data_IF_418528132695
#
_entry.id   IF_418528132695
#
_cell.length_a   1.000
_cell.length_b   1.000
_cell.length_c   1.000
_cell.angle_alpha   90.00
_cell.angle_beta   90.00
_cell.angle_gamma   90.00
#
_symmetry.space_group_name_H-M   'P 1'
#
loop_
_entity.id
_entity.type
_entity.pdbx_description
1 polymer ?
#
# COMPACT_ATOMS: atom_id res chain seq x y z
N UNK A 1 11.80 -2.83 1.73
CA UNK A 1 12.01 -1.57 0.98
C UNK A 1 12.47 -0.11 1.40
N UNK A 2 13.71 0.13 1.34
CA UNK A 2 14.18 1.34 2.05
C UNK A 2 13.32 2.88 1.28
N UNK A 3 13.59 3.46 3.10
CA UNK A 3 12.12 4.75 2.16
C UNK A 3 13.21 5.46 1.47
N UNK A 4 12.92 5.90 0.27
CA UNK A 4 13.72 6.90 -0.52
C UNK A 4 14.20 7.94 0.25
N UNK A 5 15.13 8.33 0.59
CA UNK A 5 15.85 9.80 1.10
C UNK A 5 14.87 10.17 1.25
N UNK A 6 14.56 11.07 2.20
CA UNK A 6 14.68 12.47 2.96
C UNK A 6 15.30 13.49 1.84
N UNK A 7 14.87 13.43 0.87
CA UNK A 7 15.41 15.01 -0.12
C UNK A 7 14.61 16.09 0.54
N UNK A 8 15.54 17.04 1.45
CA UNK A 8 15.25 17.96 1.79
C UNK A 8 15.61 19.06 0.19
N UNK A 9 14.19 19.21 -0.53
CA UNK A 9 14.77 20.45 -1.35
C UNK A 9 13.87 21.68 -1.18
N UNK A 10 14.89 22.54 -1.53
CA UNK A 10 14.05 23.97 -1.02
C UNK A 10 14.00 24.52 -2.82
N UNK A 11 12.34 24.50 -2.40
CA UNK A 11 12.01 25.94 -3.37
C UNK A 11 10.59 25.53 -3.94
N UNK A 12 10.13 26.78 -3.57
CA UNK A 12 9.15 27.91 -4.67
C UNK A 12 8.17 26.71 -5.28
N UNK A 13 6.50 26.84 -4.88
CA UNK A 13 5.40 27.30 -5.44
C UNK A 13 5.45 27.02 -7.11
N UNK A 14 5.03 25.39 -6.72
CA UNK A 14 4.17 24.77 -7.79
C UNK A 14 3.30 23.79 -7.29
N UNK A 15 1.68 24.12 -7.56
CA UNK A 15 0.73 23.31 -6.87
C UNK A 15 1.09 21.70 -7.74
N UNK A 16 1.27 20.93 -7.33
CA UNK A 16 1.36 19.54 -7.83
C UNK A 16 0.62 19.13 -8.56
N UNK A 17 0.28 18.27 -9.74
CA UNK A 17 -0.43 17.62 -10.68
C UNK A 17 -0.78 16.92 -9.52
N UNK A 18 -2.50 16.13 -10.17
CA UNK A 18 -3.77 15.76 -9.14
C UNK A 18 -3.42 13.94 -9.16
N UNK A 19 -2.22 13.35 -9.25
CA UNK A 19 -1.31 12.07 -9.43
C UNK A 19 -1.52 11.90 -7.92
N UNK A 20 -2.74 11.41 -7.43
CA UNK A 20 -2.84 9.72 -6.23
C UNK A 20 -1.37 9.60 -5.65
N UNK A 21 -0.55 10.15 -5.08
CA UNK A 21 0.80 9.44 -4.01
C UNK A 21 0.41 10.34 -2.75
N UNK A 22 0.43 9.67 -1.56
CA UNK A 22 0.51 10.94 -0.35
C UNK A 22 1.98 11.44 -0.32
N UNK A 23 2.27 12.61 -0.08
CA UNK A 23 3.35 13.07 -0.20
C UNK A 23 3.48 13.98 1.59
N UNK A 24 4.86 13.59 2.21
CA UNK A 24 5.50 14.02 2.78
C UNK A 24 6.28 15.82 2.32
N UNK A 25 5.77 16.21 3.55
CA UNK A 25 6.25 17.87 3.44
C UNK A 25 6.73 18.49 5.19
N UNK A 26 7.90 18.17 4.61
CA UNK A 26 9.04 19.33 6.04
C UNK A 26 9.86 19.91 5.09
N UNK A 27 9.64 21.82 5.71
CA UNK A 27 10.54 22.21 5.43
C UNK A 27 11.69 22.52 6.57
N UNK A 28 12.09 21.99 7.84
CA UNK A 28 12.63 22.57 8.95
C UNK A 28 12.62 21.40 9.68
N UNK A 29 13.94 20.96 10.66
CA UNK A 29 14.26 19.74 11.84
C UNK A 29 12.96 20.29 12.89
N UNK A 30 12.96 21.24 12.97
CA UNK A 30 11.60 22.02 14.06
C UNK A 30 10.30 22.01 13.51
N UNK A 31 9.81 21.58 12.21
CA UNK A 31 8.36 21.68 11.56
C UNK A 31 7.59 20.57 11.82
N UNK A 32 6.28 20.74 12.09
CA UNK A 32 5.63 19.67 12.13
C UNK A 32 5.40 18.94 11.20
N UNK A 33 5.49 17.50 10.26
CA UNK A 33 5.30 16.99 9.33
C UNK A 33 4.00 16.53 9.05
N UNK A 34 3.97 17.15 7.98
CA UNK A 34 2.40 17.03 7.28
C UNK A 34 2.75 15.85 6.53
N UNK A 35 1.64 14.74 6.42
CA UNK A 35 1.03 13.63 5.73
C UNK A 35 -0.28 13.99 4.57
N UNK A 36 0.34 14.33 3.87
CA UNK A 36 -0.90 14.79 2.69
C UNK A 36 -1.46 12.97 1.96
N UNK A 37 -2.54 13.02 1.85
CA UNK A 37 -3.34 11.50 1.53
C UNK A 37 -4.02 11.84 0.83
N UNK A 38 -4.32 11.20 -0.51
CA UNK A 38 -5.42 11.13 -1.75
C UNK A 38 -6.76 11.40 -1.07
N UNK A 39 -7.92 12.15 -1.65
CA UNK A 39 -8.68 12.45 -1.58
C UNK A 39 -10.52 11.20 -1.63
N UNK A 40 -9.57 10.00 -1.90
CA UNK A 40 -10.87 8.99 -2.49
C UNK A 40 -10.55 8.24 -1.26
N UNK A 41 -11.71 7.26 -0.66
CA UNK A 41 -11.66 7.01 0.77
C UNK A 41 -10.62 5.51 0.59
N UNK A 42 -10.98 5.37 -0.54
CA UNK A 42 -10.34 3.76 -0.29
C UNK A 42 -8.48 3.78 -0.90
N UNK A 43 -8.40 4.84 -1.36
CA UNK A 43 -7.26 5.33 -1.81
C UNK A 43 -6.84 6.01 0.14
N UNK A 44 -7.34 6.89 0.54
CA UNK A 44 -6.72 7.07 1.84
C UNK A 44 -6.40 5.82 2.60
N UNK A 45 -7.46 4.88 2.86
CA UNK A 45 -7.11 3.73 3.81
C UNK A 45 -5.71 3.06 3.41
N UNK A 46 -5.66 3.01 2.34
CA UNK A 46 -4.72 1.74 1.35
C UNK A 46 -3.01 2.84 1.61
N UNK A 47 -3.56 3.93 1.62
CA UNK A 47 -2.07 4.71 1.74
C UNK A 47 -1.79 5.19 3.21
N UNK A 48 -3.07 5.08 4.38
CA UNK A 48 -2.39 4.98 5.29
C UNK A 48 -2.06 4.18 6.09
N UNK A 49 -2.48 3.14 5.69
CA UNK A 49 -2.06 1.64 6.61
C UNK A 49 -0.60 1.67 5.79
N UNK A 50 -0.13 1.60 4.55
CA UNK A 50 1.52 1.84 3.29
C UNK A 50 1.90 2.63 4.30
N UNK A 51 1.64 3.80 4.57
CA UNK A 51 2.93 4.75 4.72
C UNK A 51 2.36 5.51 5.84
N UNK A 52 1.08 5.92 6.28
CA UNK A 52 0.82 6.88 7.76
C UNK A 52 1.35 6.07 8.52
N UNK A 53 0.98 4.79 8.61
CA UNK A 53 1.09 3.83 9.73
C UNK A 53 2.53 3.57 9.96
N UNK A 54 3.36 3.48 9.29
CA UNK A 54 5.32 3.38 9.27
C UNK A 54 5.56 4.34 9.83
N UNK A 55 4.92 5.70 9.21
CA UNK A 55 5.59 7.04 9.83
C UNK A 55 5.55 7.64 11.27
N UNK A 56 4.12 6.90 11.45
CA UNK A 56 3.39 7.30 12.85
C UNK A 56 4.75 6.84 13.83
N UNK A 57 4.73 5.09 13.35
CA UNK A 57 5.76 4.43 14.15
C UNK A 57 6.96 4.83 14.42
N UNK A 58 7.34 5.35 13.20
CA UNK A 58 8.79 5.65 12.95
C UNK A 58 8.97 7.11 14.23
N UNK A 59 8.10 8.12 14.03
CA UNK A 59 7.61 9.11 14.86
C UNK A 59 7.81 8.74 16.22
N UNK A 60 7.46 7.76 16.72
CA UNK A 60 7.60 6.81 18.32
C UNK A 60 8.74 6.72 18.51
N UNK A 61 9.64 6.43 17.67
CA UNK A 61 10.37 5.81 17.98
C UNK A 61 10.67 3.99 17.56
N UNK A 62 9.42 3.68 17.09
CA UNK A 62 9.63 2.13 16.44
C UNK A 62 10.58 1.61 15.96
N UNK A 63 11.47 0.71 15.86
CA UNK A 63 11.83 -0.28 14.63
C UNK A 63 11.32 -1.06 14.24
N UNK A 64 11.55 -1.67 12.83
CA UNK A 64 10.52 -2.66 12.02
C UNK A 64 9.19 -2.25 11.64
N UNK A 65 9.07 -1.04 11.56
CA UNK A 65 7.88 -0.63 11.31
C UNK A 65 6.96 -1.02 10.17
N UNK A 66 7.69 -1.48 9.48
CA UNK A 66 7.19 -2.95 7.93
C UNK A 66 6.91 -4.48 8.75
N UNK A 67 5.81 -4.44 8.66
CA UNK A 67 5.63 -6.16 8.71
C UNK A 67 6.40 -6.89 7.70
N UNK A 68 6.65 -8.16 7.57
CA UNK A 68 7.54 -9.35 6.67
C UNK A 68 6.90 -9.41 5.74
N UNK A 69 5.12 -9.46 5.58
CA UNK A 69 4.17 -10.09 5.00
C UNK A 69 4.43 -10.93 4.76
N UNK A 70 3.43 -12.03 4.64
CA UNK A 70 3.36 -13.49 3.92
C UNK A 70 3.60 -13.91 2.58
N UNK A 71 3.98 -15.00 2.14
CA UNK A 71 4.34 -15.40 0.88
C UNK A 71 3.32 -16.46 0.97
N UNK A 72 2.06 -16.01 -0.02
CA UNK A 72 0.88 -16.84 -0.34
C UNK A 72 0.39 -17.36 -1.70
N UNK A 73 0.21 -18.05 -2.51
CA UNK A 73 -0.30 -18.32 -3.91
C UNK A 73 -1.25 -17.56 -4.80
N UNK A 74 -1.27 -16.62 -5.23
CA UNK A 74 -1.98 -15.99 -6.00
C UNK A 74 -3.43 -16.77 -6.66
N UNK A 75 -4.61 -16.07 -6.14
CA UNK A 75 -6.13 -16.68 -6.56
C UNK A 75 -6.53 -16.03 -7.75
N UNK A 76 -5.53 -14.98 -8.07
CA UNK A 76 -5.73 -13.95 -9.25
C UNK A 76 -4.85 -14.04 -10.40
N UNK A 77 -4.98 -13.31 -11.42
CA UNK A 77 -4.07 -12.71 -12.27
C UNK A 77 -3.84 -11.27 -12.68
N UNK A 78 -3.28 -11.35 -12.91
CA UNK A 78 -2.98 -9.33 -14.00
C UNK A 78 -2.32 -9.39 -15.28
N UNK A 79 -3.00 -8.97 -15.83
CA UNK A 79 -2.95 -8.79 -17.16
C UNK A 79 -1.85 -8.23 -18.40
N UNK A 80 -1.91 -7.10 -17.08
CA UNK A 80 -0.86 -6.34 -17.84
C UNK A 80 0.19 -5.27 -16.57
N UNK A 81 1.66 -5.73 -16.95
CA UNK A 81 2.24 -4.76 -15.53
C UNK A 81 2.36 -3.21 -15.42
N UNK A 82 2.24 -2.60 -14.09
CA UNK A 82 2.54 -1.46 -13.72
C UNK A 82 3.31 -0.65 -13.69
N UNK A 83 3.95 0.53 -13.98
CA UNK A 83 5.19 1.16 -13.54
C UNK A 83 4.83 1.33 -12.22
N UNK A 84 4.00 1.05 -11.80
CA UNK A 84 3.87 1.60 -10.37
C UNK A 84 3.43 0.48 -8.78
N UNK A 85 3.97 -0.06 -8.21
CA UNK A 85 3.59 -1.23 -6.98
C UNK A 85 1.90 -1.15 -6.72
N UNK A 86 1.55 -1.80 -7.00
CA UNK A 86 -0.05 -2.28 -6.73
C UNK A 86 -0.61 -2.56 -5.62
N UNK A 87 -0.94 -2.04 -4.70
CA UNK A 87 -1.55 -2.63 -3.33
C UNK A 87 -3.11 -3.22 -3.51
N UNK A 88 -3.22 -4.62 -3.90
CA UNK A 88 -4.64 -5.10 -4.45
C UNK A 88 -5.26 -5.39 -3.06
N UNK A 89 -6.43 -5.03 -2.95
CA UNK A 89 -7.29 -5.85 -1.51
C UNK A 89 -7.55 -6.80 -2.03
N UNK A 90 -7.73 -7.57 -0.79
CA UNK A 90 -7.58 -9.29 -0.86
C UNK A 90 -7.58 -9.46 0.07
N UNK A 91 -8.13 -10.90 0.47
CA UNK A 91 -8.46 -11.28 1.47
C UNK A 91 -7.94 -13.67 1.50
N UNK A 92 -7.60 -14.11 2.60
CA UNK A 92 -6.62 -15.27 2.13
C UNK A 92 -8.66 -16.11 2.10
N UNK A 93 -8.40 -17.16 1.25
CA UNK A 93 -9.45 -18.31 1.01
C UNK A 93 -8.53 -19.81 0.83
N UNK A 94 -9.71 -20.70 0.99
CA UNK A 94 -9.07 -21.85 0.66
C UNK A 94 -9.60 -22.19 -0.29
N UNK A 95 -8.58 -23.10 -1.57
CA UNK A 95 -9.13 -23.41 -2.77
C UNK A 95 -8.89 -24.97 -2.70
N UNK A 96 -8.35 -25.58 -4.09
CA UNK A 96 -8.62 -26.77 -4.31
C UNK A 96 -7.43 -27.34 -3.87
N UNK A 97 -6.51 -26.15 -4.32
CA UNK A 97 -4.72 -26.84 -4.23
C UNK A 97 -4.18 -25.94 -2.38
N UNK A 98 -5.14 -25.92 -1.93
CA UNK A 98 -4.88 -25.33 -0.76
C UNK A 98 -5.46 -23.56 -0.59
N UNK A 99 -4.33 -22.73 0.44
CA UNK A 99 -4.10 -21.51 1.04
C UNK A 99 -4.04 -20.68 -0.14
N UNK A 100 -4.95 -19.52 -0.35
CA UNK A 100 -4.21 -18.92 -1.73
C UNK A 100 -5.38 -17.17 -1.61
N UNK A 101 -4.88 -16.51 -1.83
CA UNK A 101 -5.12 -14.75 -1.89
C UNK A 101 -6.10 -14.85 -2.68
N UNK A 102 -7.14 -14.44 -2.55
CA UNK A 102 -9.05 -13.85 -3.62
C UNK A 102 -8.37 -11.99 -3.55
N UNK A 103 -8.44 -11.67 -4.70
CA UNK A 103 -8.58 -10.18 -5.11
C UNK A 103 -9.86 -10.11 -5.30
N UNK A 104 -10.41 -8.77 -4.60
CA UNK A 104 -11.32 -8.23 -5.02
C UNK A 104 -11.95 -7.60 -6.30
N UNK A 105 -12.84 -8.72 -7.29
CA UNK A 105 -12.70 -8.07 -8.68
C UNK A 105 -12.90 -6.81 -8.90
N UNK A 106 -13.57 -5.80 -8.51
CA UNK A 106 -13.42 -4.37 -8.74
C UNK A 106 -12.13 -3.68 -7.57
N UNK A 107 -10.87 -3.69 -8.22
CA UNK A 107 -10.14 -2.69 -7.72
C UNK A 107 -10.03 -1.59 -7.79
N UNK A 108 -11.18 -1.04 -8.07
CA UNK A 108 -11.34 0.72 -8.74
C UNK A 108 -11.20 1.23 -7.15
N UNK A 109 -11.00 2.75 -6.69
CA UNK A 109 -10.62 3.35 -5.74
C UNK A 109 -12.19 3.70 -5.35
N UNK A 110 -12.99 3.61 -6.05
CA UNK A 110 -14.09 4.44 -5.80
C UNK A 110 -14.99 3.29 -5.05
N UNK A 111 -14.97 1.98 -5.02
CA UNK A 111 -15.38 0.84 -4.56
C UNK A 111 -15.21 0.66 -3.08
N UNK A 112 -15.97 1.87 -2.17
CA UNK A 112 -15.54 1.37 -0.53
C UNK A 112 -15.97 -0.24 0.07
N UNK A 113 -17.32 -0.67 -0.49
CA UNK A 113 -17.46 -2.36 -0.18
C UNK A 113 -16.30 -3.42 -0.73
N UNK A 114 -14.96 -2.96 -1.43
CA UNK A 114 -13.85 -3.50 -1.42
C UNK A 114 -13.08 -3.50 0.27
N UNK A 115 -13.02 -2.49 0.11
CA UNK A 115 -12.29 -2.05 1.68
C UNK A 115 -13.12 -2.95 2.78
N UNK A 116 -14.33 -3.32 2.90
CA UNK A 116 -14.85 -3.65 3.85
C UNK A 116 -14.78 -5.38 3.54
N UNK A 117 -14.81 -5.88 2.54
CA UNK A 117 -14.69 -7.20 2.09
C UNK A 117 -13.18 -7.43 2.34
N UNK A 118 -12.51 -7.03 2.04
CA UNK A 118 -10.63 -7.20 1.98
C UNK A 118 -10.16 -7.83 3.65
N UNK A 119 -9.43 -8.59 3.61
CA UNK A 119 -9.01 -8.67 5.20
C UNK A 119 -7.10 -8.26 5.04
N UNK A 120 -7.00 -7.77 3.92
CA UNK A 120 -5.24 -7.27 3.70
C UNK A 120 -4.95 -7.09 1.83
N UNK A 121 -3.70 -6.85 1.85
CA UNK A 121 -3.69 -6.08 0.62
C UNK A 121 -2.24 -7.27 0.28
N UNK A 122 -2.60 -7.70 -0.73
CA UNK A 122 -1.68 -8.54 -1.97
C UNK A 122 -0.49 -7.23 -2.87
N UNK A 123 0.58 -7.87 -2.74
CA UNK A 123 1.44 -6.93 -3.14
C UNK A 123 1.74 -7.05 -4.94
N UNK A 124 1.77 -6.58 -5.91
CA UNK A 124 2.18 -6.89 -7.06
C UNK A 124 3.17 -5.38 -7.60
N UNK A 125 4.47 -6.02 -7.83
CA UNK A 125 5.57 -5.30 -7.68
C UNK A 125 5.17 -4.22 -8.89
N UNK A 126 6.71 -3.58 -9.44
CA UNK A 126 6.47 -3.06 -10.42
C UNK A 126 6.92 -3.72 -11.20
N UNK A 127 6.15 -3.35 -12.84
CA UNK A 127 6.82 -3.81 -13.88
C UNK A 127 6.31 -5.48 -13.78
N UNK A 128 5.81 -5.65 -13.51
CA UNK A 128 5.49 -7.22 -13.06
C UNK A 128 4.13 -7.23 -13.33
N UNK A 129 3.98 -8.95 -13.92
CA UNK A 129 2.30 -9.37 -14.09
C UNK A 129 2.33 -10.86 -12.97
N UNK A 130 1.55 -11.05 -12.58
CA UNK A 130 0.62 -12.30 -11.54
C UNK A 130 0.07 -12.72 -11.92
N UNK A 131 0.57 -14.50 -12.15
CA UNK A 131 -0.36 -15.26 -12.79
C UNK A 131 -0.84 -16.28 -11.75
N UNK A 132 -2.39 -16.86 -11.50
CA UNK A 132 -2.34 -17.82 -11.05
C UNK A 132 -1.58 -19.10 -10.18
N UNK A 133 -1.51 -18.82 -9.21
CA UNK A 133 -0.51 -19.75 -8.16
C UNK A 133 0.92 -18.98 -7.96
N UNK A 134 1.40 -17.56 -8.67
CA UNK A 134 2.55 -16.98 -8.24
C UNK A 134 2.17 -16.78 -7.25
N UNK A 135 3.57 -16.77 -6.43
CA UNK A 135 3.65 -16.17 -4.48
C UNK A 135 3.72 -14.66 -4.68
N UNK A 136 2.57 -14.23 -4.09
CA UNK A 136 2.68 -12.67 -3.66
C UNK A 136 2.54 -12.53 -2.17
N UNK A 137 3.52 -11.34 -2.32
CA UNK A 137 3.51 -10.86 -0.60
C UNK A 137 1.95 -10.28 0.00
N UNK A 138 1.50 -10.96 1.15
CA UNK A 138 0.19 -10.45 1.26
C UNK A 138 0.88 -9.56 2.73
N UNK A 139 -0.36 -8.65 3.01
CA UNK A 139 -0.28 -7.84 4.50
C UNK A 139 -1.75 -7.82 5.35
N UNK A 140 -1.97 -8.60 6.19
CA UNK A 140 -3.24 -8.71 6.95
C UNK A 140 -3.59 -7.31 7.37
N UNK A 141 -4.81 -6.67 7.41
CA UNK A 141 -5.03 -5.45 7.90
C UNK A 141 -4.67 -5.08 9.26
N UNK A 142 -4.83 -6.39 10.04
CA UNK A 142 -4.43 -6.39 11.87
C UNK A 142 -2.44 -6.16 11.69
N UNK A 143 -1.69 -6.65 10.72
CA UNK A 143 -0.50 -6.59 10.94
C UNK A 143 0.12 -5.05 10.23
N UNK A 144 -0.73 -4.39 9.61
CA UNK A 144 -0.54 -3.34 9.07
C UNK A 144 -1.08 -2.25 9.79
N UNK A 145 -1.93 -2.17 10.71
CA UNK A 145 -2.42 -1.51 12.07
C UNK A 145 -2.11 -1.74 13.29
N UNK A 146 -1.12 -2.93 13.33
CA UNK A 146 -0.42 -2.82 14.59
C UNK A 146 0.79 -2.45 14.87
#
# INVERSE_FOLDING_TARGET
IGLPGLLASRHRDRLPDSSSTARTWSSSPTDTPVLGLPGNPVAVLVSFMVMGMPFIRACQGRTGVTGGGEQIPAGFSTEKPSIRRQYVRARKSIGDDGLMITAYPNQSSGVLSSACWAEGLAVVPENTTINLGDPVTYYSFAELLE
#
